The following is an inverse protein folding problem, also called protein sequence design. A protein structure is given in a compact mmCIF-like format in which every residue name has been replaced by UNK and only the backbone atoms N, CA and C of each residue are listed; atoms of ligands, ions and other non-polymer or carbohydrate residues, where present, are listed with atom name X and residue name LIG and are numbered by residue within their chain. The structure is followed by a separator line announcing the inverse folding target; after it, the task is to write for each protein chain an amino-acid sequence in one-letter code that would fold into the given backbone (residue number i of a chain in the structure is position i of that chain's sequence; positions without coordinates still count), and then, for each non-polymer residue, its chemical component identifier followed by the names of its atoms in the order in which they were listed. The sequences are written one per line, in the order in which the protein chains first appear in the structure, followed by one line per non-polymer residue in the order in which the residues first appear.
data_IF_382046980076
#
_entry.id   IF_382046980076
#
_cell.length_a   1.000
_cell.length_b   1.000
_cell.length_c   1.000
_cell.angle_alpha   90.00
_cell.angle_beta   90.00
_cell.angle_gamma   90.00
#
_symmetry.space_group_name_H-M   'P 1'
#
loop_
_entity.id
_entity.type
_entity.pdbx_description
1 polymer ?
#
# COMPACT_ATOMS: atom_id res chain seq x y z
N UNK A 1 6.53 -13.10 -3.57
CA UNK A 1 5.26 -11.68 -3.15
C UNK A 1 4.90 -12.18 -1.94
N UNK A 2 4.34 -11.58 -0.80
CA UNK A 2 3.42 -11.62 0.26
C UNK A 2 2.12 -10.55 0.15
N UNK A 3 1.33 -11.42 -0.51
CA UNK A 3 -0.12 -10.09 -0.47
C UNK A 3 -0.43 -9.69 0.77
N UNK A 4 -0.74 -8.88 0.68
CA UNK A 4 -1.54 -7.81 1.69
C UNK A 4 -2.54 -6.89 1.60
N UNK A 5 -3.68 -6.84 2.45
CA UNK A 5 -5.13 -6.25 1.98
C UNK A 5 -5.88 -6.92 1.46
N UNK A 6 -5.59 -8.40 1.05
CA UNK A 6 -6.94 -8.46 0.36
C UNK A 6 -7.99 -9.27 0.74
N UNK A 7 -8.29 -8.83 2.06
CA UNK A 7 -9.66 -9.03 3.01
C UNK A 7 -10.27 -7.96 3.61
N UNK A 8 -11.56 -7.45 2.99
CA UNK A 8 -12.30 -6.39 3.19
C UNK A 8 -12.32 -6.29 4.51
N UNK A 9 -12.72 -7.61 5.37
CA UNK A 9 -13.09 -7.17 6.49
C UNK A 9 -11.97 -6.72 7.88
N UNK A 10 -10.39 -6.80 7.50
CA UNK A 10 -9.39 -6.38 8.31
C UNK A 10 -9.31 -5.05 8.09
N UNK A 11 -9.39 -4.25 6.85
CA UNK A 11 -9.42 -2.77 6.42
C UNK A 11 -10.05 -1.92 7.50
N UNK A 12 -9.52 -0.68 7.78
CA UNK A 12 -9.89 0.16 8.59
C UNK A 12 -9.78 1.82 7.70
N UNK A 13 -10.49 2.73 8.58
CA UNK A 13 -10.67 3.74 7.92
C UNK A 13 -11.17 4.06 6.25
N UNK A 14 -12.08 3.05 5.86
CA UNK A 14 -13.13 2.66 4.48
C UNK A 14 -14.69 2.36 5.47
N UNK A 15 -15.11 3.48 5.48
CA UNK A 15 -16.59 3.23 6.14
C UNK A 15 -17.79 4.44 5.62
N UNK A 16 -18.08 4.07 4.90
CA UNK A 16 -18.86 5.35 3.91
C UNK A 16 -20.21 5.98 4.60
N UNK A 17 -20.27 5.52 5.45
CA UNK A 17 -21.82 6.00 6.63
C UNK A 17 -20.34 7.48 7.50
N UNK A 18 -20.01 7.41 7.14
CA UNK A 18 -19.02 8.29 8.05
C UNK A 18 -17.86 9.37 7.02
N UNK A 19 -17.51 8.78 5.52
CA UNK A 19 -16.95 9.63 4.66
C UNK A 19 -16.71 8.53 3.67
N UNK A 20 -16.83 9.64 2.70
CA UNK A 20 -17.46 8.74 1.27
C UNK A 20 -15.66 8.86 0.36
N UNK A 21 -14.63 9.45 1.07
CA UNK A 21 -13.36 9.69 0.64
C UNK A 21 -12.50 8.07 0.27
N UNK A 22 -13.11 7.17 0.51
CA UNK A 22 -12.26 5.79 0.20
C UNK A 22 -13.91 4.76 0.71
N UNK A 23 -13.63 4.19 -0.91
CA UNK A 23 -14.12 3.40 -0.88
C UNK A 23 -13.83 1.95 -1.94
N UNK A 24 -14.38 0.54 -1.38
CA UNK A 24 -14.01 -0.67 -2.04
C UNK A 24 -14.80 -0.89 -3.71
N UNK A 25 -13.15 -1.36 -4.42
CA UNK A 25 -13.65 -1.55 -5.86
C UNK A 25 -13.18 -2.91 -5.78
N UNK A 26 -14.08 -3.80 -6.63
CA UNK A 26 -13.41 -5.20 -7.28
C UNK A 26 -12.90 -5.31 -8.36
N UNK A 27 -13.23 -4.43 -9.42
CA UNK A 27 -12.88 -4.39 -10.38
C UNK A 27 -11.68 -3.50 -11.11
N UNK A 28 -11.31 -3.65 -10.43
CA UNK A 28 -9.70 -2.43 -10.68
C UNK A 28 -8.63 -3.21 -11.42
N UNK A 29 -8.52 -2.47 -12.65
CA UNK A 29 -7.60 -3.03 -13.69
C UNK A 29 -5.75 -2.77 -13.59
N UNK A 30 -5.51 -3.33 -12.52
CA UNK A 30 -4.07 -2.96 -11.83
C UNK A 30 -3.31 -4.85 -12.77
N UNK A 31 -4.43 -5.67 -13.30
CA UNK A 31 -4.20 -6.83 -13.85
C UNK A 31 -3.25 -6.23 -14.87
N UNK A 32 -2.34 -6.72 -15.51
CA UNK A 32 -1.02 -6.59 -16.15
C UNK A 32 -1.16 -7.56 -17.30
N UNK A 33 -2.39 -6.95 -18.26
CA UNK A 33 -2.31 -7.93 -19.44
C UNK A 33 -1.30 -8.88 -20.24
N UNK A 34 -1.35 -10.54 -19.46
CA UNK A 34 -0.57 -11.53 -20.51
C UNK A 34 -0.89 -12.88 -19.09
N UNK A 35 -1.50 -13.81 -19.21
CA UNK A 35 -2.13 -15.00 -18.50
C UNK A 35 -2.87 -14.41 -17.55
N UNK A 36 -4.48 -15.20 -18.08
CA UNK A 36 -5.60 -16.43 -17.47
C UNK A 36 -6.54 -15.49 -17.75
N UNK A 37 -7.23 -16.11 -19.35
CA UNK A 37 -8.55 -15.66 -19.71
C UNK A 37 -9.03 -17.59 -19.18
N UNK A 38 -8.56 -18.29 -18.43
CA UNK A 38 -8.97 -19.32 -18.30
C UNK A 38 -9.69 -19.67 -17.04
N UNK A 39 -9.67 -18.27 -15.93
CA UNK A 39 -9.72 -18.63 -14.61
C UNK A 39 -10.86 -17.21 -14.34
N UNK A 40 -11.27 -16.80 -15.04
CA UNK A 40 -12.89 -15.83 -15.17
C UNK A 40 -14.06 -16.67 -14.73
N UNK A 41 -13.75 -17.90 -14.62
CA UNK A 41 -15.22 -18.85 -14.04
C UNK A 41 -15.48 -19.70 -12.74
N UNK A 42 -14.37 -19.03 -12.14
CA UNK A 42 -14.17 -19.58 -10.65
C UNK A 42 -14.38 -18.86 -9.44
N UNK A 43 -15.78 -18.61 -9.07
CA UNK A 43 -16.02 -17.59 -7.69
C UNK A 43 -15.27 -16.32 -8.05
N UNK A 44 -16.71 -14.97 -7.93
CA UNK A 44 -16.30 -13.61 -7.55
C UNK A 44 -15.84 -13.28 -6.47
N UNK A 45 -15.78 -13.73 -5.54
CA UNK A 45 -15.18 -13.84 -4.34
C UNK A 45 -13.77 -14.22 -3.74
N UNK A 46 -12.83 -14.97 -4.83
CA UNK A 46 -11.67 -15.38 -4.46
C UNK A 46 -10.27 -14.92 -4.94
N UNK A 47 -10.97 -14.11 -6.12
CA UNK A 47 -9.86 -12.83 -7.00
C UNK A 47 -9.65 -11.66 -6.83
N UNK A 48 -9.86 -11.24 -5.63
CA UNK A 48 -10.30 -9.76 -5.44
C UNK A 48 -9.01 -9.24 -5.24
N UNK A 49 -8.02 -8.76 -6.22
CA UNK A 49 -6.96 -7.47 -5.90
C UNK A 49 -7.87 -6.28 -4.99
N UNK A 50 -7.63 -6.85 -3.61
CA UNK A 50 -8.60 -5.13 -3.22
C UNK A 50 -7.77 -3.85 -3.65
N UNK A 51 -8.75 -3.14 -3.97
CA UNK A 51 -8.57 -1.70 -4.61
C UNK A 51 -9.39 -0.92 -3.86
N UNK A 52 -9.01 0.40 -3.33
CA UNK A 52 -9.37 1.69 -3.02
C UNK A 52 -9.80 2.69 -4.12
N UNK A 53 -10.88 3.04 -4.25
CA UNK A 53 -11.29 4.39 -5.06
C UNK A 53 -10.98 5.38 -3.97
N UNK A 54 -10.11 6.14 -4.51
CA UNK A 54 -10.14 7.57 -3.39
C UNK A 54 -10.33 9.00 -4.02
N UNK A 55 -11.60 9.18 -3.32
CA UNK A 55 -11.91 10.59 -3.63
C UNK A 55 -11.69 11.54 -2.59
N UNK A 56 -10.59 12.29 -2.55
CA UNK A 56 -10.70 13.10 -0.88
C UNK A 56 -10.06 14.33 -1.47
N UNK A 57 -10.77 15.30 -0.91
CA UNK A 57 -10.56 16.64 -0.91
C UNK A 57 -10.21 17.35 0.46
N UNK A 58 -9.57 17.79 0.66
CA UNK A 58 -8.82 18.08 1.75
C UNK A 58 -9.44 19.71 2.25
N UNK A 59 -10.05 20.48 1.32
CA UNK A 59 -11.08 21.60 1.67
C UNK A 59 -12.58 21.00 2.15
N UNK A 60 -12.82 20.00 2.42
CA UNK A 60 -14.31 19.43 2.53
C UNK A 60 -14.45 18.96 4.05
N UNK A 61 -15.37 18.85 4.64
CA UNK A 61 -15.44 18.80 6.01
C UNK A 61 -15.46 17.37 6.62
N UNK A 62 -15.51 16.54 5.32
CA UNK A 62 -14.69 15.43 5.89
C UNK A 62 -13.04 14.95 5.69
N UNK A 63 -12.43 16.11 5.16
CA UNK A 63 -11.00 16.35 5.54
C UNK A 63 -10.10 15.08 6.59
N UNK A 64 -11.04 15.02 7.70
CA UNK A 64 -10.33 13.98 8.64
C UNK A 64 -9.95 12.72 8.00
N UNK A 65 -10.94 12.41 7.71
CA UNK A 65 -10.67 10.49 6.81
C UNK A 65 -10.45 10.25 5.44
N UNK A 66 -8.89 11.23 5.91
CA UNK A 66 -7.55 10.46 4.86
C UNK A 66 -6.35 9.29 5.29
N UNK A 67 -7.18 9.05 5.84
CA UNK A 67 -6.07 7.27 6.39
C UNK A 67 -7.22 6.37 6.60
N UNK A 68 -6.05 5.05 5.98
CA UNK A 68 -6.62 3.72 5.49
C UNK A 68 -5.55 3.25 5.72
N UNK A 69 -5.92 1.85 6.27
CA UNK A 69 -5.27 0.34 6.33
C UNK A 69 -5.48 -0.45 6.75
N UNK A 70 -4.85 -1.43 6.54
CA UNK A 70 -4.70 -2.90 6.85
C UNK A 70 -3.71 -3.42 7.65
N UNK A 71 -4.01 -4.73 8.40
CA UNK A 71 -3.22 -5.38 9.30
C UNK A 71 -2.11 -6.40 8.46
N UNK A 72 -0.88 -6.51 9.11
CA UNK A 72 0.15 -7.46 8.01
C UNK A 72 -0.38 -8.98 7.99
N UNK A 73 -0.80 -9.02 8.74
CA UNK A 73 -1.88 -10.39 9.02
C UNK A 73 -2.89 -10.85 9.93
N UNK A 74 -4.01 -10.62 9.40
CA UNK A 74 -5.10 -10.32 10.16
C UNK A 74 -5.58 -10.27 11.36
N UNK A 75 -4.52 -9.30 11.72
CA UNK A 75 -4.36 -8.56 13.61
C UNK A 75 -4.01 -9.40 14.37
N UNK A 76 -3.47 -10.29 14.23
CA UNK A 76 -2.34 -11.21 14.57
C UNK A 76 -1.08 -10.65 14.45
N UNK A 77 0.21 -10.91 15.15
CA UNK A 77 1.35 -10.96 14.93
C UNK A 77 1.89 -11.02 14.05
N UNK A 78 2.72 -10.31 13.07
CA UNK A 78 3.70 -10.90 11.90
C UNK A 78 5.06 -10.08 11.99
N UNK A 79 5.87 -11.57 11.80
CA UNK A 79 7.15 -11.87 11.76
C UNK A 79 7.56 -11.90 10.60
N UNK A 80 8.34 -10.58 10.44
CA UNK A 80 9.15 -10.06 9.09
C UNK A 80 11.11 -9.85 9.28
N UNK A 81 11.18 -10.07 10.29
CA UNK A 81 12.58 -9.45 11.13
C UNK A 81 13.66 -10.26 9.77
N UNK A 82 13.67 -11.53 9.34
CA UNK A 82 14.28 -12.19 8.28
C UNK A 82 14.03 -11.53 7.17
N UNK A 83 13.01 -10.70 6.45
CA UNK A 83 13.11 -10.26 5.37
C UNK A 83 12.87 -8.76 5.23
N UNK A 84 12.30 -8.35 6.35
CA UNK A 84 12.15 -6.37 6.12
C UNK A 84 13.81 -6.03 5.52
N UNK A 85 14.78 -6.30 5.69
CA UNK A 85 16.05 -6.28 5.14
C UNK A 85 16.50 -5.90 3.39
N UNK A 86 15.35 -6.84 2.86
CA UNK A 86 15.56 -7.11 1.60
C UNK A 86 14.23 -6.87 1.05
N UNK A 87 13.31 -6.36 1.71
CA UNK A 87 12.04 -6.08 1.31
C UNK A 87 11.65 -4.56 0.75
N UNK A 88 10.95 -4.98 0.01
CA UNK A 88 10.05 -3.22 -0.39
C UNK A 88 8.37 -3.50 -0.47
N UNK A 89 7.56 -3.00 0.39
CA UNK A 89 6.22 -2.53 0.33
C UNK A 89 5.87 -2.08 -1.13
N UNK A 90 5.06 -2.78 -2.13
CA UNK A 90 4.98 -2.45 -3.20
C UNK A 90 3.46 -2.01 -3.43
N UNK A 91 3.17 -1.23 -4.28
CA UNK A 91 1.44 -1.31 -4.31
C UNK A 91 1.27 -0.40 -6.35
N UNK A 92 0.42 -0.65 -6.76
CA UNK A 92 -0.61 0.52 -7.97
C UNK A 92 -0.97 1.40 -7.85
N UNK A 93 -0.59 2.16 -8.29
CA UNK A 93 -2.01 3.46 -8.28
C UNK A 93 -2.27 4.26 -9.51
N UNK A 94 -4.10 4.44 -9.77
CA UNK A 94 -3.84 4.63 -11.21
C UNK A 94 -4.48 5.97 -11.02
N UNK A 95 -3.97 6.96 -11.69
CA UNK A 95 -3.98 8.24 -11.28
C UNK A 95 -3.99 9.16 -12.58
N UNK A 96 -3.96 10.75 -12.69
CA UNK A 96 -3.47 11.52 -13.63
C UNK A 96 -2.43 11.75 -13.31
N UNK A 97 -1.85 12.04 -11.97
CA UNK A 97 -0.93 12.48 -11.53
C UNK A 97 -0.62 11.57 -10.22
N UNK A 98 0.69 11.36 -10.29
CA UNK A 98 0.99 10.10 -8.71
C UNK A 98 0.70 11.56 -7.25
N UNK A 99 -0.19 10.19 -6.23
CA UNK A 99 -0.74 10.86 -5.28
C UNK A 99 0.53 11.17 -4.67
N UNK A 100 0.62 12.60 -3.39
CA UNK A 100 1.51 12.90 -2.29
C UNK A 100 0.86 11.75 -1.09
N UNK A 101 1.50 10.68 -0.93
CA UNK A 101 1.34 9.58 0.40
C UNK A 101 2.25 9.76 1.23
N UNK A 102 1.66 9.59 2.90
CA UNK A 102 2.72 8.85 3.56
C UNK A 102 2.51 7.61 4.08
N UNK A 103 2.85 7.15 4.51
CA UNK A 103 2.83 5.51 5.09
C UNK A 103 3.11 5.55 6.29
N UNK A 104 2.57 4.75 7.33
CA UNK A 104 2.54 4.50 8.94
C UNK A 104 2.98 2.96 8.99
N UNK A 105 3.90 2.39 9.56
CA UNK A 105 4.03 0.92 9.86
C UNK A 105 4.10 0.70 11.42
N UNK A 106 3.19 0.09 12.01
CA UNK A 106 3.25 0.09 13.16
C UNK A 106 3.75 -1.44 13.83
N UNK A 107 4.29 -1.77 15.01
CA UNK A 107 4.52 -2.67 15.78
C UNK A 107 3.77 -2.97 17.40
N UNK A 108 3.35 -3.86 17.31
CA UNK A 108 2.80 -4.53 18.52
C UNK A 108 4.08 -4.01 20.05
N UNK A 109 4.95 -4.21 19.76
CA UNK A 109 6.02 -4.39 20.92
C UNK A 109 7.13 -2.98 20.24
N UNK A 110 7.63 -3.06 20.82
CA UNK A 110 8.98 -1.99 20.52
C UNK A 110 8.93 -0.55 20.87
N UNK A 111 10.10 -0.42 20.86
CA UNK A 111 10.20 1.40 21.34
C UNK A 111 11.44 2.33 20.16
N UNK A 112 10.73 2.89 19.38
CA UNK A 112 9.28 3.45 19.19
C UNK A 112 8.40 1.86 18.34
N UNK A 113 6.86 2.00 18.63
CA UNK A 113 5.95 1.16 17.85
C UNK A 113 5.64 2.00 16.57
N UNK A 114 6.08 2.74 16.11
CA UNK A 114 5.35 3.51 15.20
C UNK A 114 6.54 3.96 14.14
N UNK A 115 7.11 3.60 12.91
CA UNK A 115 7.94 4.12 12.06
C UNK A 115 7.21 5.18 10.96
N UNK A 116 7.49 6.19 10.13
CA UNK A 116 6.80 6.71 8.95
C UNK A 116 7.61 7.36 7.94
N UNK A 117 7.31 7.43 6.84
CA UNK A 117 7.67 7.88 5.20
C UNK A 117 6.92 8.46 4.03
N UNK A 118 7.08 10.28 4.20
CA UNK A 118 6.39 10.52 3.16
C UNK A 118 7.13 10.05 1.94
N UNK A 119 6.27 9.20 0.91
CA UNK A 119 7.06 8.94 -0.37
C UNK A 119 7.32 9.92 -1.08
N UNK A 120 8.67 9.77 -1.76
CA UNK A 120 9.19 10.53 -2.32
C UNK A 120 9.20 9.97 -4.05
N UNK A 121 9.55 10.90 -4.64
CA UNK A 121 9.56 10.85 -6.57
C UNK A 121 10.57 9.37 -7.05
N UNK A 122 11.52 9.27 -6.07
CA UNK A 122 12.24 8.20 -6.40
C UNK A 122 11.83 7.10 -6.44
N UNK A 123 10.72 6.71 -5.49
CA UNK A 123 9.94 5.50 -5.34
C UNK A 123 8.52 5.72 -6.01
N UNK A 124 8.41 6.23 -6.99
CA UNK A 124 7.27 5.83 -7.79
C UNK A 124 7.67 5.34 -9.35
N UNK A 125 7.53 4.97 -10.31
CA UNK A 125 7.74 4.51 -11.59
C UNK A 125 6.28 4.22 -12.36
N UNK A 126 6.67 5.86 -13.64
CA UNK A 126 5.23 5.38 -14.04
C UNK A 126 5.61 4.36 -15.16
N UNK A 127 4.46 3.21 -15.23
CA UNK A 127 4.35 2.00 -15.91
C UNK A 127 3.82 2.31 -17.17
N UNK A 128 2.79 3.10 -17.45
CA UNK A 128 2.14 3.09 -18.93
C UNK A 128 1.08 4.96 -18.37
N UNK A 129 0.32 5.20 -19.10
CA UNK A 129 0.09 6.53 -18.79
C UNK A 129 -1.11 7.42 -17.63
N UNK A 130 -1.25 5.97 -16.94
CA UNK A 130 -2.05 6.37 -15.83
C UNK A 130 -1.62 5.63 -14.44
N UNK A 131 -1.02 4.49 -14.82
CA UNK A 131 -0.45 3.65 -13.94
C UNK A 131 1.03 3.90 -13.21
N UNK A 132 1.04 4.64 -11.79
CA UNK A 132 2.59 4.62 -11.43
C UNK A 132 2.51 3.26 -9.93
N UNK A 133 3.57 2.75 -10.35
CA UNK A 133 4.03 1.39 -9.05
C UNK A 133 4.53 2.40 -8.26
N UNK A 134 4.35 2.07 -6.88
CA UNK A 134 5.37 2.67 -5.63
C UNK A 134 6.06 1.39 -5.20
N UNK A 135 7.59 1.43 -5.15
CA UNK A 135 8.56 0.74 -4.36
C UNK A 135 8.88 1.51 -3.04
N UNK A 136 8.74 1.16 -1.79
CA UNK A 136 9.03 1.54 -0.68
C UNK A 136 9.85 0.49 -0.09
N UNK A 137 11.46 0.70 -0.12
CA UNK A 137 12.52 -0.36 0.69
C UNK A 137 11.55 0.03 2.20
N UNK A 138 11.65 -0.80 2.88
CA UNK A 138 11.65 -0.81 4.42
C UNK A 138 12.52 0.15 4.92
N UNK A 139 14.09 -0.53 4.57
CA UNK A 139 15.47 -0.18 4.92
C UNK A 139 14.77 1.53 4.69
N UNK A 140 14.65 2.42 3.95
CA UNK A 140 14.11 3.68 3.72
C UNK A 140 13.47 4.26 5.17
N UNK A 141 12.62 3.89 5.79
CA UNK A 141 12.01 4.59 6.50
C UNK A 141 13.12 4.81 8.02
N UNK A 142 12.53 6.03 8.13
CA UNK A 142 13.53 6.39 9.26
C UNK A 142 13.65 5.80 10.53
N UNK A 143 13.87 5.68 11.72
CA UNK A 143 14.15 4.41 12.95
C UNK A 143 13.74 2.91 12.22
N UNK A 144 14.12 2.63 11.02
CA UNK A 144 13.63 1.57 10.81
C UNK A 144 14.24 0.09 11.14
N UNK A 145 15.56 0.48 11.75
CA UNK A 145 16.49 -0.11 12.90
C UNK A 145 16.52 -0.26 14.53
N UNK A 146 15.12 0.61 14.30
CA UNK A 146 14.39 0.75 16.13
C UNK A 146 13.03 0.15 16.16
N UNK A 147 12.74 -0.42 15.15
CA UNK A 147 11.09 -0.80 15.19
C UNK A 147 11.37 -2.64 15.26
N UNK A 148 10.44 -3.08 15.66
CA UNK A 148 10.36 -4.73 16.17
C UNK A 148 9.67 -5.28 14.97
N UNK A 149 10.49 -5.52 14.00
CA UNK A 149 9.89 -6.48 12.65
C UNK A 149 9.28 -7.76 13.65
N UNK A 150 9.74 -8.26 14.37
CA UNK A 150 9.23 -9.45 14.78
C UNK A 150 7.95 -9.11 15.32
N UNK A 151 7.26 -8.16 15.40
CA UNK A 151 5.85 -7.85 16.20
C UNK A 151 5.07 -6.84 15.28
N UNK A 152 5.28 -7.10 13.91
CA UNK A 152 4.15 -6.09 13.24
C UNK A 152 2.98 -6.25 13.13
N UNK A 153 1.88 -5.09 13.35
CA UNK A 153 0.85 -5.27 13.31
C UNK A 153 0.06 -4.62 12.24
N UNK A 154 0.40 -3.60 11.80
CA UNK A 154 -0.54 -2.95 10.59
C UNK A 154 0.20 -1.98 9.93
N UNK A 155 -0.37 -1.50 8.28
CA UNK A 155 0.33 -0.54 7.30
C UNK A 155 -0.95 0.46 7.39
N UNK A 156 -0.50 1.94 7.41
CA UNK A 156 -1.44 3.20 7.00
C UNK A 156 -0.65 3.80 6.20
N UNK A 157 -1.69 4.38 5.28
CA UNK A 157 -1.76 5.22 4.42
C UNK A 157 -2.70 6.70 4.44
N UNK A 158 -1.68 7.53 4.64
CA UNK A 158 -2.10 8.52 5.06
C UNK A 158 -2.40 9.69 3.44
N UNK A 159 -3.37 10.14 2.71
CA UNK A 159 -3.22 10.86 1.54
C UNK A 159 -3.56 12.46 1.80
N UNK A 160 -2.69 13.08 1.41
CA UNK A 160 -1.54 14.57 1.81
C UNK A 160 -2.24 15.54 1.01
N UNK A 161 -2.81 15.51 -0.54
CA UNK A 161 -3.15 16.28 -1.84
C UNK A 161 -4.90 16.08 -1.79
N UNK A 162 -5.15 16.45 -1.86
CA UNK A 162 -6.91 16.31 -3.01
C UNK A 162 -6.82 15.02 -3.81
N UNK A 163 -7.55 14.58 -4.51
CA UNK A 163 -7.06 14.04 -5.19
C UNK A 163 -8.06 12.64 -5.94
N UNK A 164 -8.54 12.07 -6.95
CA UNK A 164 -9.53 11.16 -7.25
C UNK A 164 -8.25 10.07 -8.49
N UNK A 165 -8.02 9.09 -7.59
CA UNK A 165 -7.84 7.52 -8.08
C UNK A 165 -8.19 6.61 -7.66
N UNK A 166 -7.30 5.19 -8.10
CA UNK A 166 -7.50 4.17 -7.68
C UNK A 166 -6.42 3.89 -6.97
N UNK A 167 -6.13 3.38 -5.66
CA UNK A 167 -4.63 2.68 -4.95
C UNK A 167 -5.20 1.12 -4.99
N UNK A 168 -4.14 -0.03 -5.16
CA UNK A 168 -4.64 -1.27 -4.99
C UNK A 168 -3.41 -2.03 -5.71
N UNK A 169 -3.18 -3.37 -5.45
CA UNK A 169 -2.39 -4.46 -5.65
C UNK A 169 -1.45 -4.54 -4.21
N UNK A 170 -1.16 -4.17 -3.61
CA UNK A 170 -0.46 -4.45 -2.02
C UNK A 170 0.05 -5.26 -1.94
N UNK A 171 1.28 -5.25 -1.79
CA UNK A 171 2.76 -6.72 -1.97
C UNK A 171 3.58 -6.02 -1.03
N UNK A 172 4.45 -6.95 -0.45
CA UNK A 172 5.28 -7.35 0.23
C UNK A 172 6.27 -8.04 -0.63
N UNK A 173 7.50 -7.69 -1.46
CA UNK A 173 8.27 -8.07 -2.77
C UNK A 173 9.86 -8.26 -2.53
N UNK A 174 10.46 -8.74 -3.01
CA UNK A 174 11.91 -9.14 -2.81
C UNK A 174 12.67 -7.63 -3.28
N UNK A 175 13.57 -7.07 -2.43
CA UNK A 175 14.42 -5.86 -2.91
C UNK A 175 15.86 -6.08 -2.75
N UNK A 176 16.54 -5.30 -3.40
CA UNK A 176 17.96 -5.71 -3.35
C UNK A 176 18.83 -4.34 -4.09
N UNK A 177 17.93 -3.99 -4.22
CA UNK A 177 17.99 -2.12 -4.67
C UNK A 177 18.93 -1.38 -3.81
N UNK A 178 19.32 0.46 -4.41
CA UNK A 178 19.58 0.99 -3.25
C UNK A 178 18.20 1.78 -2.91
N UNK A 179 18.03 1.56 -0.99
CA UNK A 179 16.75 2.22 -0.49
C UNK A 179 16.39 3.68 -0.82
N UNK A 180 17.34 4.62 -1.18
CA UNK A 180 16.94 5.97 -1.90
C UNK A 180 16.88 5.93 -3.05
N UNK A 181 17.35 5.09 -3.93
CA UNK A 181 16.89 5.21 -5.69
C UNK A 181 16.55 3.77 -6.17
N UNK A 182 15.18 3.30 -5.75
CA UNK A 182 14.52 1.94 -6.01
C UNK A 182 14.45 1.81 -7.65
N UNK A 183 14.51 3.15 -8.00
CA UNK A 183 14.23 2.58 -9.70
C UNK A 183 15.74 2.08 -10.30
N UNK A 184 16.38 2.46 -9.92
CA UNK A 184 17.66 1.84 -10.84
C UNK A 184 17.94 0.28 -11.00
N UNK A 185 17.17 -0.56 -9.81
CA UNK A 185 16.97 -2.33 -9.42
C UNK A 185 15.90 -2.93 -10.61
N UNK A 186 14.50 -2.17 -10.75
CA UNK A 186 13.47 -1.83 -11.37
C UNK A 186 13.68 -1.88 -13.02
N UNK A 187 14.37 -1.22 -13.50
CA UNK A 187 15.07 -1.04 -14.69
C UNK A 187 16.50 -2.15 -15.08
N UNK A 188 16.90 -2.76 -14.12
CA UNK A 188 18.05 -3.28 -14.56
C UNK A 188 18.19 -4.69 -14.76
#
# INVERSE_FOLDING_TARGET
PVILGNEKKYWWGVNNEYSDNFSFITNSKFKDSIADSDFENLLPELDVSLALSVNYDNTNENKNWNLFGFPFYKWQFADISNIYSTSALYFKVKANKAPEIQIFMSSYKGKPRRISKIIDGNNICLFNDQIYEYYIPLKSFINHEKIDWSSMKEIRFKILESGDFEIGDFKLIEFRGNPQNPKKWIKS
#
